data_IF_608281456790
#
_entry.id   IF_608281456790
#
_cell.length_a   1.000
_cell.length_b   1.000
_cell.length_c   1.000
_cell.angle_alpha   90.00
_cell.angle_beta   90.00
_cell.angle_gamma   90.00
#
_symmetry.space_group_name_H-M   'P 1'
#
loop_
_entity.id
_entity.type
_entity.pdbx_description
1 polymer ?
#
# COMPACT_ATOMS: atom_id res chain seq x y z
N UNK A 1 -5.98 5.63 46.99
CA UNK A 1 -5.96 4.59 46.11
C UNK A 1 -6.92 4.96 44.57
N UNK A 2 -7.76 5.84 45.34
CA UNK A 2 -8.73 5.99 44.01
C UNK A 2 -8.40 6.72 42.72
N UNK A 3 -7.62 7.59 42.85
CA UNK A 3 -6.90 9.07 41.70
C UNK A 3 -5.87 7.77 40.90
N UNK A 4 -5.17 6.76 41.15
CA UNK A 4 -4.29 6.06 40.59
C UNK A 4 -5.21 5.38 39.22
N UNK A 5 -6.74 4.68 39.70
CA UNK A 5 -7.51 3.92 38.74
C UNK A 5 -8.17 5.31 37.46
N UNK A 6 -8.03 6.42 37.91
CA UNK A 6 -8.60 7.15 36.58
C UNK A 6 -7.64 7.68 35.88
N UNK A 7 -6.56 7.44 36.25
CA UNK A 7 -5.17 8.12 35.13
C UNK A 7 -4.81 6.68 34.13
N UNK A 8 -5.28 5.66 35.05
CA UNK A 8 -5.04 4.64 34.42
C UNK A 8 -5.84 4.20 32.77
N UNK A 9 -7.28 4.42 33.40
CA UNK A 9 -8.53 4.69 32.38
C UNK A 9 -8.15 5.94 30.81
N UNK A 10 -7.58 6.76 31.40
CA UNK A 10 -7.43 7.78 30.57
C UNK A 10 -6.03 7.11 29.28
N UNK A 11 -4.99 7.05 30.00
CA UNK A 11 -4.11 6.34 29.35
C UNK A 11 -4.44 4.73 28.51
N UNK A 12 -5.24 3.99 28.65
CA UNK A 12 -6.00 3.14 28.28
C UNK A 12 -7.06 3.97 27.05
N UNK A 13 -8.00 4.72 27.36
CA UNK A 13 -8.61 5.06 26.15
C UNK A 13 -7.80 6.19 25.09
N UNK A 14 -6.66 6.61 25.47
CA UNK A 14 -6.07 7.33 24.58
C UNK A 14 -5.43 6.29 23.44
N UNK A 15 -5.37 5.03 24.03
CA UNK A 15 -4.45 3.97 23.20
C UNK A 15 -5.54 3.33 22.13
N UNK A 16 -6.82 3.30 22.38
CA UNK A 16 -7.63 2.64 21.45
C UNK A 16 -8.09 3.87 20.69
N UNK A 17 -8.35 4.97 20.74
CA UNK A 17 -8.05 5.86 19.61
C UNK A 17 -7.26 6.15 18.48
N UNK A 18 -6.27 5.54 18.70
CA UNK A 18 -4.71 5.57 17.60
C UNK A 18 -5.13 4.88 16.37
N UNK A 19 -5.66 3.32 16.82
CA UNK A 19 -5.96 2.21 16.08
C UNK A 19 -6.93 2.02 14.80
N UNK A 20 -7.54 3.17 14.92
CA UNK A 20 -8.93 2.95 13.75
C UNK A 20 -8.58 4.12 12.32
N UNK A 21 -7.61 4.45 12.49
CA UNK A 21 -7.26 5.30 11.35
C UNK A 21 -6.09 5.24 10.08
N UNK A 22 -5.37 4.34 10.64
CA UNK A 22 -4.48 3.55 10.27
C UNK A 22 -4.98 2.42 9.62
N UNK A 23 -5.54 1.53 10.08
CA UNK A 23 -6.25 0.50 9.51
C UNK A 23 -7.12 0.57 8.18
N UNK A 24 -7.83 1.84 8.12
CA UNK A 24 -8.46 2.22 6.99
C UNK A 24 -8.15 2.77 6.01
N UNK A 25 -6.82 3.49 6.13
CA UNK A 25 -5.46 3.48 4.69
C UNK A 25 -5.24 2.03 4.06
N UNK A 26 -4.48 1.22 5.21
CA UNK A 26 -4.70 0.21 4.72
C UNK A 26 -5.24 -0.59 4.09
N UNK A 27 -6.57 -0.89 4.50
CA UNK A 27 -7.44 -1.89 3.81
C UNK A 27 -7.97 -0.95 2.64
N UNK A 28 -7.30 0.33 2.60
CA UNK A 28 -8.08 0.99 0.98
C UNK A 28 -6.79 0.66 0.00
N UNK A 29 -5.48 0.91 0.57
CA UNK A 29 -3.95 0.60 -0.39
C UNK A 29 -4.11 -1.26 -0.74
N UNK A 30 -4.31 -1.75 0.39
CA UNK A 30 -4.49 -3.85 -0.02
C UNK A 30 -5.42 -3.82 -0.84
N UNK A 31 -6.81 -3.13 -0.50
CA UNK A 31 -8.05 -3.56 -2.09
C UNK A 31 -7.44 -3.45 -3.08
N UNK A 32 -6.53 -2.24 -3.64
CA UNK A 32 -6.29 -1.59 -4.53
C UNK A 32 -4.64 -2.55 -5.37
N UNK A 33 -4.20 -2.91 -4.18
CA UNK A 33 -2.73 -3.55 -4.73
C UNK A 33 -3.42 -5.32 -5.56
N UNK A 34 -4.72 -5.46 -4.02
CA UNK A 34 -5.25 -6.77 -4.71
C UNK A 34 -6.81 -6.40 -5.97
N UNK A 35 -6.55 -5.51 -6.17
CA UNK A 35 -7.13 -5.54 -7.86
C UNK A 35 -8.85 -5.83 -6.96
N UNK A 36 -9.32 -5.14 -6.17
CA UNK A 36 -10.66 -4.87 -5.73
C UNK A 36 -11.33 -3.47 -5.83
N UNK A 37 -12.54 -3.77 -5.82
CA UNK A 37 -13.54 -2.48 -6.23
C UNK A 37 -13.05 -1.23 -5.40
N UNK A 38 -13.41 0.23 -6.32
CA UNK A 38 -13.12 1.45 -5.50
C UNK A 38 -13.50 1.43 -4.18
N UNK A 39 -13.37 2.10 -3.36
CA UNK A 39 -14.25 2.50 -2.07
C UNK A 39 -15.33 2.76 -2.38
N UNK A 40 -16.56 2.91 -1.88
CA UNK A 40 -17.60 3.56 -2.02
C UNK A 40 -17.46 5.30 -1.60
N UNK A 41 -18.48 6.18 -2.42
CA UNK A 41 -18.10 7.52 -1.95
C UNK A 41 -18.66 8.05 -0.77
N UNK A 42 -19.09 6.96 -0.18
CA UNK A 42 -19.31 7.29 1.32
C UNK A 42 -18.18 6.58 2.12
N UNK A 43 -16.78 6.00 1.73
CA UNK A 43 -16.01 5.60 2.59
C UNK A 43 -15.05 6.39 3.39
N UNK A 44 -13.94 6.49 3.90
CA UNK A 44 -13.43 7.76 4.51
C UNK A 44 -12.41 8.22 4.11
N UNK A 45 -12.10 9.36 4.02
CA UNK A 45 -11.27 10.29 2.71
C UNK A 45 -10.08 9.39 3.07
N UNK A 46 -9.54 8.37 4.38
CA UNK A 46 -8.33 7.88 4.40
C UNK A 46 -8.37 6.61 3.79
N UNK A 47 -9.40 5.69 3.82
CA UNK A 47 -9.84 4.51 3.24
C UNK A 47 -8.96 5.00 1.16
N UNK A 48 -9.93 6.05 0.64
CA UNK A 48 -10.08 6.77 -0.31
C UNK A 48 -8.48 6.92 -0.93
N UNK A 49 -7.63 7.05 -0.17
CA UNK A 49 -6.18 8.24 -0.25
C UNK A 49 -5.18 6.68 -0.39
N UNK A 50 -5.63 5.57 0.91
CA UNK A 50 -4.95 4.36 0.53
C UNK A 50 -4.95 4.02 -0.39
N UNK A 51 -6.54 3.48 -1.20
CA UNK A 51 -6.27 2.84 -2.94
C UNK A 51 -6.13 3.49 -3.52
N UNK A 52 -5.92 5.10 -3.53
CA UNK A 52 -5.47 5.80 -4.52
C UNK A 52 -4.03 5.73 -5.10
N UNK A 53 -3.59 5.58 -3.38
CA UNK A 53 -1.67 5.13 -3.72
C UNK A 53 -1.91 3.76 -3.93
N UNK A 54 -2.23 2.37 -3.40
CA UNK A 54 -2.42 1.23 -4.09
C UNK A 54 -2.33 0.95 -5.47
N UNK A 55 -3.32 1.71 -5.99
CA UNK A 55 -3.27 1.75 -7.60
C UNK A 55 -2.03 2.11 -8.30
N UNK A 56 -1.54 3.38 -7.63
CA UNK A 56 -0.47 3.93 -8.11
C UNK A 56 0.73 2.93 -8.02
N UNK A 57 0.75 2.47 -6.70
CA UNK A 57 1.84 1.66 -6.94
C UNK A 57 1.86 0.59 -7.68
N UNK A 58 0.88 -0.36 -7.80
CA UNK A 58 0.54 -1.63 -7.93
C UNK A 58 0.87 -0.99 -9.99
N UNK A 59 0.51 0.16 -10.09
CA UNK A 59 0.77 0.50 -11.91
C UNK A 59 2.54 0.10 -12.16
N UNK A 60 2.96 1.57 -11.39
CA UNK A 60 4.35 1.10 -11.28
C UNK A 60 5.28 -0.12 -11.31
N UNK A 61 4.90 -0.96 -10.56
CA UNK A 61 4.81 -2.12 -10.12
C UNK A 61 4.54 -3.06 -11.94
N UNK A 62 3.70 -3.01 -12.25
CA UNK A 62 3.32 -3.85 -13.34
C UNK A 62 4.00 -3.17 -14.61
N UNK A 63 4.04 -1.85 -14.69
CA UNK A 63 4.51 -1.41 -15.63
C UNK A 63 6.58 -1.85 -15.21
N UNK A 64 6.95 -1.74 -14.15
CA UNK A 64 8.61 -2.10 -14.18
C UNK A 64 8.79 -3.23 -14.56
N UNK A 65 7.54 -4.19 -14.05
CA UNK A 65 7.84 -5.99 -14.67
C UNK A 65 7.57 -5.88 -15.94
N UNK A 66 6.49 -5.35 -16.66
CA UNK A 66 6.49 -5.77 -18.27
C UNK A 66 7.79 -4.99 -18.69
N UNK A 67 8.61 -3.99 -18.35
CA UNK A 67 9.04 -3.01 -19.37
C UNK A 67 10.28 -4.19 -19.15
N UNK A 68 10.42 -5.05 -17.75
CA UNK A 68 11.83 -5.53 -17.93
C UNK A 68 11.56 -6.95 -18.50
N UNK A 69 10.38 -7.38 -18.79
CA UNK A 69 9.95 -8.52 -19.76
C UNK A 69 9.98 -8.46 -20.63
N UNK A 70 9.78 -7.66 -21.20
CA UNK A 70 9.72 -6.92 -22.49
C UNK A 70 10.90 -6.76 -22.99
N UNK A 71 12.28 -6.61 -22.31
CA UNK A 71 13.35 -5.73 -22.54
C UNK A 71 13.90 -4.85 -22.82
N UNK A 72 12.69 -3.63 -22.70
CA UNK A 72 12.73 -1.92 -22.76
C UNK A 72 13.85 -1.84 -21.44
N UNK A 73 13.92 -0.26 -22.28
CA UNK A 73 14.99 0.64 -21.43
C UNK A 73 14.05 0.72 -19.88
N UNK A 74 14.68 0.64 -18.60
CA UNK A 74 13.94 1.73 -17.72
C UNK A 74 13.61 2.85 -17.85
N UNK A 75 12.46 3.23 -17.69
CA UNK A 75 12.22 4.86 -17.45
C UNK A 75 12.23 5.63 -16.13
N UNK A 76 11.33 4.48 -14.93
CA UNK A 76 11.96 5.06 -13.50
C UNK A 76 13.01 4.70 -13.13
N UNK A 77 14.21 4.98 -13.35
CA UNK A 77 15.44 4.53 -12.62
C UNK A 77 15.64 4.65 -11.09
N UNK A 78 15.10 5.29 -10.57
CA UNK A 78 14.89 5.98 -9.21
C UNK A 78 13.80 5.60 -8.49
N UNK A 79 12.78 5.13 -8.85
CA UNK A 79 11.68 4.40 -8.13
C UNK A 79 12.21 3.05 -8.28
N UNK A 80 12.24 2.90 -6.79
CA UNK A 80 12.65 1.67 -5.82
C UNK A 80 11.44 0.47 -6.60
N UNK A 81 10.66 0.42 -6.59
CA UNK A 81 9.07 -0.24 -7.17
C UNK A 81 9.28 -0.87 -8.42
N UNK A 82 9.29 0.06 -9.01
CA UNK A 82 9.60 -0.09 -10.54
C UNK A 82 10.71 -1.06 -10.76
N UNK A 83 11.83 -0.64 -10.19
CA UNK A 83 13.22 -1.08 -10.55
C UNK A 83 13.22 -2.70 -9.78
N UNK A 84 12.34 -2.76 -8.45
CA UNK A 84 12.27 -4.72 -8.22
C UNK A 84 11.54 -5.05 -9.02
N UNK A 85 10.42 -4.45 -9.99
CA UNK A 85 9.83 -5.38 -10.65
C UNK A 85 10.37 -5.35 -11.63
N UNK A 86 10.56 -4.21 -12.65
CA UNK A 86 11.69 -4.45 -13.52
C UNK A 86 12.98 -5.35 -13.62
N UNK A 87 13.69 -5.60 -12.50
CA UNK A 87 14.64 -6.87 -12.63
C UNK A 87 14.10 -8.41 -12.19
N UNK A 88 12.63 -8.40 -11.48
CA UNK A 88 11.99 -9.65 -11.66
C UNK A 88 11.14 -10.13 -12.69
N UNK A 89 10.95 -9.21 -13.72
CA UNK A 89 10.41 -9.26 -15.44
C UNK A 89 11.51 -9.11 -15.98
N UNK A 90 12.68 -8.91 -16.20
CA UNK A 90 13.68 -9.27 -16.68
C UNK A 90 13.80 -11.13 -16.28
N UNK A 91 14.26 -11.29 -15.18
CA UNK A 91 14.93 -12.86 -14.69
C UNK A 91 13.47 -13.53 -15.00
N UNK A 92 12.42 -13.41 -15.06
CA UNK A 92 11.36 -14.14 -15.51
C UNK A 92 11.60 -14.34 -17.32
N UNK A 93 12.20 -13.36 -18.07
CA UNK A 93 12.33 -13.73 -19.27
C UNK A 93 13.71 -14.43 -19.74
N UNK A 94 14.55 -14.05 -18.82
CA UNK A 94 15.75 -15.02 -19.14
C UNK A 94 15.58 -16.34 -18.23
N UNK A 95 14.96 -16.40 -17.48
CA UNK A 95 15.06 -17.65 -16.42
C UNK A 95 14.01 -18.80 -17.35
N UNK A 96 13.09 -18.22 -17.70
CA UNK A 96 11.79 -18.99 -17.87
C UNK A 96 12.67 -20.45 -19.10
N UNK A 97 11.52 -21.13 -18.02
CA UNK A 97 11.77 -22.83 -19.40
C UNK A 97 11.24 -22.41 -20.23
#
# INVERSE_FOLDING_TARGET
MKKLSYFLMIILGLFLVSCSETSKYDNGYEAAWEGEEEPSWFASKKAKEGYDNGLEDAWTYDTGYEDGYKGKRPQFFNDPLYMEAYRNGKKEKEGGI
#
